data_IF_478195074272
#
_entry.id   IF_478195074272
#
_cell.length_a   1.000
_cell.length_b   1.000
_cell.length_c   1.000
_cell.angle_alpha   90.00
_cell.angle_beta   90.00
_cell.angle_gamma   90.00
#
_symmetry.space_group_name_H-M   'P 1'
#
loop_
_entity.id
_entity.type
_entity.pdbx_description
1 polymer ?
#
# COMPACT_ATOMS: atom_id res chain seq x y z
N UNK A 1 -14.21 1.14 10.04
CA UNK A 1 -12.81 1.04 9.72
C UNK A 1 -12.45 0.77 8.03
N UNK A 2 -12.61 -0.12 7.89
CA UNK A 2 -12.38 -0.60 5.75
C UNK A 2 -12.81 1.07 5.18
N UNK A 3 -14.54 1.17 5.07
CA UNK A 3 -15.05 2.42 4.17
C UNK A 3 -14.39 3.92 4.68
N UNK A 4 -14.19 3.89 5.99
CA UNK A 4 -12.95 4.88 6.07
C UNK A 4 -11.95 5.64 5.66
N UNK A 5 -11.14 4.03 5.32
CA UNK A 5 -9.96 3.72 5.11
C UNK A 5 -10.04 4.16 3.56
N UNK A 6 -11.34 3.88 2.81
CA UNK A 6 -11.78 4.23 1.58
C UNK A 6 -11.95 5.09 1.09
N UNK A 7 -12.86 6.12 2.25
CA UNK A 7 -13.25 7.65 2.00
C UNK A 7 -11.29 8.26 2.22
N UNK A 8 -10.86 8.47 2.91
CA UNK A 8 -9.79 8.34 3.39
C UNK A 8 -8.66 8.57 1.66
N UNK A 9 -8.60 7.04 1.28
CA UNK A 9 -8.21 7.11 0.11
C UNK A 9 -8.67 8.27 -1.02
N UNK A 10 -10.06 8.01 -0.98
CA UNK A 10 -10.19 8.30 -2.23
C UNK A 10 -10.36 9.96 -2.49
N UNK A 11 -10.45 10.43 -1.44
CA UNK A 11 -10.55 12.09 -0.57
C UNK A 11 -9.09 12.36 -1.25
N UNK A 12 -8.31 11.72 -0.84
CA UNK A 12 -6.65 11.92 -1.03
C UNK A 12 -6.51 12.31 -2.69
N UNK A 13 -6.78 10.92 -3.03
CA UNK A 13 -6.40 10.49 -4.61
C UNK A 13 -7.16 11.59 -5.33
N UNK A 14 -8.85 12.09 -5.47
CA UNK A 14 -8.86 13.41 -6.12
C UNK A 14 -8.56 14.31 -5.61
N UNK A 15 -8.06 14.62 -4.62
CA UNK A 15 -7.25 16.05 -4.51
C UNK A 15 -5.79 15.67 -5.13
N UNK A 16 -5.16 14.90 -5.34
CA UNK A 16 -3.99 14.63 -6.27
C UNK A 16 -4.50 14.53 -7.90
N UNK A 17 -5.44 13.70 -8.18
CA UNK A 17 -6.18 14.46 -9.72
C UNK A 17 -6.37 15.74 -9.98
N UNK A 18 -6.74 16.29 -9.05
CA UNK A 18 -7.40 17.62 -9.61
C UNK A 18 -5.59 18.69 -9.44
N UNK A 19 -5.52 18.43 -8.30
CA UNK A 19 -4.31 19.58 -7.84
C UNK A 19 -2.76 19.40 -8.94
N UNK A 20 -2.11 17.81 -9.03
CA UNK A 20 -1.34 17.25 -9.85
C UNK A 20 -1.66 16.71 -11.50
N UNK A 21 -2.50 17.37 -11.90
CA UNK A 21 -2.90 16.25 -13.15
C UNK A 21 -1.81 16.88 -14.29
N UNK A 22 -1.20 17.98 -13.58
CA UNK A 22 0.65 18.16 -14.83
C UNK A 22 1.44 16.97 -14.73
N UNK A 23 1.69 16.06 -13.95
CA UNK A 23 2.49 15.04 -13.32
C UNK A 23 1.89 14.11 -13.96
N UNK A 24 0.76 13.54 -14.07
CA UNK A 24 -0.06 12.74 -15.33
C UNK A 24 0.43 13.40 -16.49
N UNK A 25 -0.13 14.03 -16.70
CA UNK A 25 0.38 14.57 -18.58
C UNK A 25 1.34 14.55 -18.42
N UNK A 26 2.44 14.77 -17.72
CA UNK A 26 3.78 14.75 -18.05
C UNK A 26 4.55 13.42 -17.71
N UNK A 27 3.66 12.16 -17.69
CA UNK A 27 4.13 11.17 -17.75
C UNK A 27 5.25 10.50 -16.64
N UNK A 28 6.06 11.29 -15.88
CA UNK A 28 6.81 11.45 -14.48
C UNK A 28 6.79 10.16 -14.10
N UNK A 29 7.95 9.43 -13.50
CA UNK A 29 7.98 8.82 -12.47
C UNK A 29 7.00 7.83 -11.57
N UNK A 30 7.04 6.84 -11.59
CA UNK A 30 5.90 6.32 -10.59
C UNK A 30 6.42 6.72 -8.98
N UNK A 31 7.82 6.70 -8.60
CA UNK A 31 8.14 7.64 -7.62
C UNK A 31 7.52 9.01 -7.33
N UNK A 32 7.46 9.71 -8.47
CA UNK A 32 6.71 11.09 -8.58
C UNK A 32 5.61 11.07 -8.36
N UNK A 33 5.13 10.21 -9.05
CA UNK A 33 3.43 10.27 -8.35
C UNK A 33 3.14 9.76 -7.08
N UNK A 34 4.05 8.67 -6.69
CA UNK A 34 3.62 8.56 -5.50
C UNK A 34 4.15 9.06 -4.19
N UNK A 35 5.29 10.17 -4.49
CA UNK A 35 5.29 11.29 -4.04
C UNK A 35 4.52 12.31 -3.40
N UNK A 36 3.44 12.82 -4.84
CA UNK A 36 2.25 13.91 -4.91
C UNK A 36 1.37 13.27 -4.07
N UNK A 37 0.81 11.63 -4.45
CA UNK A 37 -0.24 11.48 -3.81
C UNK A 37 0.19 11.08 -1.88
N UNK A 38 1.28 11.26 -1.89
CA UNK A 38 1.78 10.89 -0.39
C UNK A 38 1.15 12.24 0.13
N UNK A 39 1.68 13.59 -0.18
CA UNK A 39 1.16 15.05 0.36
C UNK A 39 -0.08 14.89 0.61
N UNK A 40 -1.14 14.74 -0.63
CA UNK A 40 -2.44 14.73 -0.33
C UNK A 40 -2.80 13.39 0.83
N UNK A 41 -2.54 12.50 0.76
CA UNK A 41 -3.11 11.03 2.07
C UNK A 41 -2.52 11.75 3.08
N UNK A 42 -1.03 12.13 3.63
CA UNK A 42 -1.01 12.97 4.55
C UNK A 42 -1.72 13.85 4.88
N UNK A 43 -2.01 15.04 4.27
CA UNK A 43 -3.26 15.77 3.83
C UNK A 43 -4.50 15.37 4.81
N UNK A 44 -4.99 14.36 4.37
CA UNK A 44 -6.82 13.36 4.56
C UNK A 44 -6.20 12.77 5.43
N UNK A 45 -5.60 12.07 6.40
CA UNK A 45 -5.07 11.71 6.75
C UNK A 45 -4.88 12.66 8.50
N UNK A 46 -3.78 13.51 8.68
CA UNK A 46 -3.90 14.59 9.16
C UNK A 46 -5.15 15.56 10.11
N UNK A 47 -6.12 15.08 9.22
CA UNK A 47 -7.63 16.02 9.84
C UNK A 47 -8.59 14.82 10.12
N UNK A 48 -8.43 14.11 10.33
CA UNK A 48 -8.74 12.69 10.51
C UNK A 48 -9.24 12.44 11.70
N UNK A 49 -9.78 10.92 12.29
CA UNK A 49 -9.15 10.53 13.55
C UNK A 49 -8.07 9.52 13.65
N UNK A 50 -7.10 9.68 12.22
CA UNK A 50 -5.49 9.01 12.39
C UNK A 50 -4.60 9.88 12.17
N UNK A 51 -5.17 10.94 12.89
CA UNK A 51 -4.24 12.26 12.52
C UNK A 51 -2.68 12.31 13.49
N UNK A 52 -2.53 10.86 14.19
CA UNK A 52 -1.51 10.30 14.61
C UNK A 52 -0.61 9.26 13.66
N UNK A 53 -1.04 8.59 12.80
CA UNK A 53 -0.14 8.02 11.82
C UNK A 53 0.53 8.61 10.83
N UNK A 54 1.26 8.09 10.33
CA UNK A 54 1.97 8.77 9.37
C UNK A 54 1.90 7.95 7.95
N UNK A 55 2.40 9.02 6.92
CA UNK A 55 2.30 8.44 5.35
C UNK A 55 3.67 8.43 5.00
N UNK A 56 4.64 7.31 4.33
CA UNK A 56 5.72 7.28 4.30
C UNK A 56 5.81 6.40 3.27
N UNK A 57 6.96 6.95 2.10
CA UNK A 57 6.88 6.16 0.73
C UNK A 57 8.38 5.54 0.71
N UNK A 58 7.97 4.29 0.35
CA UNK A 58 9.44 3.13 0.18
C UNK A 58 9.44 3.18 1.91
N UNK A 59 8.71 3.02 2.86
CA UNK A 59 9.12 2.40 4.05
C UNK A 59 9.92 1.37 4.50
N UNK A 60 10.93 1.37 5.05
CA UNK A 60 11.62 -0.10 5.53
C UNK A 60 12.14 -0.36 6.25
N UNK A 61 11.92 0.57 7.60
CA UNK A 61 12.58 0.18 8.71
C UNK A 61 11.70 -0.48 9.91
N UNK A 62 12.00 -0.98 11.15
CA UNK A 62 11.09 -1.52 11.79
C UNK A 62 10.83 -0.82 13.62
N UNK A 63 10.24 -0.50 14.89
CA UNK A 63 9.73 0.25 15.72
C UNK A 63 11.48 0.47 16.26
N UNK A 64 12.70 -0.31 16.15
CA UNK A 64 13.94 0.01 16.47
C UNK A 64 14.71 0.93 15.39
N UNK A 65 14.40 0.88 14.71
CA UNK A 65 15.49 1.62 13.47
C UNK A 65 16.22 0.86 12.72
N UNK A 66 16.03 -0.76 12.95
CA UNK A 66 16.61 -1.80 12.07
C UNK A 66 15.67 -2.09 10.55
N UNK A 67 16.44 -1.91 9.82
CA UNK A 67 15.57 -2.13 8.57
C UNK A 67 15.14 -3.51 8.86
N UNK A 68 13.55 -3.55 7.89
CA UNK A 68 12.70 -4.40 7.31
C UNK A 68 13.73 -5.19 6.48
N UNK A 69 14.01 -6.37 7.22
CA UNK A 69 14.56 -7.61 6.18
C UNK A 69 13.80 -7.70 4.94
N UNK A 70 14.29 -7.41 3.85
CA UNK A 70 13.82 -6.93 2.72
C UNK A 70 12.78 -8.04 1.89
N UNK A 71 12.26 -9.16 2.22
CA UNK A 71 11.87 -10.54 2.04
C UNK A 71 11.39 -10.95 3.75
N UNK A 72 10.06 -11.54 3.52
CA UNK A 72 9.58 -12.30 4.70
C UNK A 72 8.90 -13.06 3.71
N UNK A 73 9.58 -14.57 4.26
CA UNK A 73 8.53 -15.76 3.53
C UNK A 73 7.28 -15.86 4.58
N UNK A 74 6.11 -16.04 3.06
CA UNK A 74 4.81 -16.23 4.24
C UNK A 74 4.43 -17.73 3.48
N UNK A 75 5.01 -18.69 4.73
CA UNK A 75 4.82 -20.08 4.57
C UNK A 75 2.91 -20.45 4.34
N UNK A 76 2.86 -21.30 2.90
CA UNK A 76 1.34 -21.36 2.55
C UNK A 76 1.90 -22.59 2.06
N UNK A 77 0.92 -23.01 0.90
CA UNK A 77 1.34 -24.41 0.15
C UNK A 77 2.26 -23.72 -0.82
N UNK A 78 2.23 -22.50 -1.48
CA UNK A 78 3.37 -22.55 -2.07
C UNK A 78 4.58 -20.99 -1.37
N UNK A 79 5.03 -21.05 -0.41
CA UNK A 79 6.02 -20.52 0.24
C UNK A 79 6.41 -19.35 0.09
N UNK A 80 5.08 -18.12 -0.42
CA UNK A 80 5.26 -16.77 -1.16
C UNK A 80 6.10 -15.77 -0.41
N UNK A 81 7.45 -15.71 -1.14
CA UNK A 81 8.48 -14.81 -0.79
C UNK A 81 7.78 -13.13 -1.00
N UNK A 82 7.77 -13.11 0.19
CA UNK A 82 6.38 -11.25 -0.01
C UNK A 82 7.90 -10.18 0.10
N UNK A 83 8.32 -9.35 -0.22
CA UNK A 83 8.79 -7.96 -0.46
C UNK A 83 7.99 -7.57 0.66
N UNK A 84 8.26 -6.66 1.94
CA UNK A 84 7.14 -5.95 2.78
C UNK A 84 7.29 -4.18 2.47
N UNK A 85 8.03 -4.25 1.19
CA UNK A 85 8.03 -2.77 1.23
C UNK A 85 7.37 -2.22 -0.40
N UNK A 86 6.04 -1.50 0.49
CA UNK A 86 5.47 -0.75 -0.58
C UNK A 86 6.10 0.65 -1.11
N UNK A 87 5.11 0.96 -1.89
CA UNK A 87 5.26 2.16 -2.47
C UNK A 87 5.12 3.32 -1.58
N UNK A 88 3.89 2.85 -1.35
CA UNK A 88 3.25 4.52 -0.46
C UNK A 88 2.80 3.26 1.26
N UNK A 89 2.56 3.68 2.24
CA UNK A 89 2.36 3.48 3.40
C UNK A 89 1.68 4.34 4.32
N UNK A 90 0.46 3.71 5.14
CA UNK A 90 0.12 4.89 6.16
C UNK A 90 -0.24 3.97 7.33
N UNK A 91 0.48 4.40 8.04
CA UNK A 91 0.92 3.50 9.71
C UNK A 91 1.28 4.06 10.65
N UNK A 92 1.54 3.67 12.26
CA UNK A 92 1.60 4.67 13.28
C UNK A 92 2.91 4.01 13.75
N UNK A 93 3.78 3.77 12.73
CA UNK A 93 5.19 3.43 12.63
C UNK A 93 5.63 2.03 14.20
N UNK A 94 4.59 1.60 14.40
CA UNK A 94 4.85 0.32 15.68
C UNK A 94 4.00 1.34 17.17
N UNK A 95 3.47 1.81 17.09
CA UNK A 95 2.78 3.16 18.28
C UNK A 95 1.64 2.47 18.46
N UNK A 96 0.79 2.24 17.63
CA UNK A 96 -0.44 1.33 18.08
C UNK A 96 -0.37 0.11 17.67
N UNK A 97 -0.86 -0.68 18.92
CA UNK A 97 -0.14 -2.09 18.07
C UNK A 97 -1.24 -3.30 18.07
N UNK A 98 -2.56 -2.56 18.52
CA UNK A 98 -3.94 -2.87 18.16
C UNK A 98 -4.18 -2.87 16.13
N UNK A 99 -4.00 -1.85 15.57
CA UNK A 99 -3.74 -1.34 14.40
C UNK A 99 -2.58 -0.63 13.74
N UNK A 100 -1.68 -1.11 14.06
CA UNK A 100 -0.39 -0.65 13.54
C UNK A 100 -0.65 0.41 12.07
N UNK A 101 -1.01 -0.82 10.89
CA UNK A 101 -1.00 -0.33 9.79
C UNK A 101 -2.59 -0.18 9.06
N UNK A 102 -2.15 0.67 8.37
CA UNK A 102 -3.52 1.18 7.86
C UNK A 102 -3.97 1.26 6.33
N UNK A 103 -3.00 1.31 5.56
CA UNK A 103 -2.88 1.55 4.17
C UNK A 103 -1.60 1.06 3.75
N UNK A 104 -1.78 0.11 2.78
CA UNK A 104 -0.38 -0.41 1.53
C UNK A 104 -1.03 -0.22 0.48
N UNK A 105 -0.21 0.84 -0.33
CA UNK A 105 -0.69 0.98 -1.72
C UNK A 105 0.60 0.99 -2.86
N UNK A 106 0.29 0.04 -3.79
CA UNK A 106 1.26 -0.28 -5.25
C UNK A 106 0.91 0.22 -6.28
N UNK A 107 1.84 1.25 -6.86
CA UNK A 107 1.66 2.22 -7.59
C UNK A 107 2.64 1.57 -8.66
N UNK A 108 1.35 1.51 -10.15
CA UNK A 108 2.41 0.80 -11.60
C UNK A 108 1.86 1.57 -12.94
N UNK A 109 2.52 1.99 -14.14
CA UNK A 109 2.04 2.13 -15.14
C UNK A 109 1.71 0.91 -15.74
N UNK A 110 0.79 1.28 -16.44
CA UNK A 110 -0.35 0.12 -17.06
C UNK A 110 0.92 -1.14 -18.07
N UNK A 111 2.49 -0.36 -19.00
CA UNK A 111 3.22 -0.37 -19.74
C UNK A 111 4.13 -1.66 -19.03
N UNK A 112 4.35 -1.69 -17.98
CA UNK A 112 4.92 -2.56 -16.98
C UNK A 112 4.53 -4.11 -17.15
N UNK A 113 5.93 -4.91 -16.97
CA UNK A 113 5.39 -6.37 -17.34
C UNK A 113 4.49 -6.67 -16.31
N UNK A 114 3.26 -8.19 -16.82
CA UNK A 114 2.44 -8.44 -16.28
C UNK A 114 2.98 -9.55 -15.10
N UNK A 115 3.92 -10.00 -15.12
CA UNK A 115 4.51 -9.98 -13.97
C UNK A 115 4.73 -9.11 -12.38
N UNK A 116 5.60 -8.25 -12.75
CA UNK A 116 6.02 -7.09 -11.62
C UNK A 116 4.29 -6.88 -11.14
N UNK A 117 3.21 -6.52 -12.03
CA UNK A 117 1.83 -6.10 -12.02
C UNK A 117 1.36 -7.02 -10.92
N UNK A 118 1.38 -8.32 -11.34
CA UNK A 118 1.19 -9.80 -10.60
C UNK A 118 1.87 -10.05 -8.92
N UNK A 119 3.09 -9.62 -9.24
CA UNK A 119 3.94 -9.13 -8.08
C UNK A 119 3.55 -8.70 -7.05
N UNK A 120 2.70 -7.16 -7.38
CA UNK A 120 2.21 -6.22 -6.61
C UNK A 120 0.96 -6.66 -5.87
N UNK A 121 0.00 -7.17 -6.90
CA UNK A 121 -1.21 -7.72 -6.30
C UNK A 121 -1.24 -8.84 -5.14
N UNK A 122 -0.19 -9.71 -5.41
CA UNK A 122 0.48 -11.06 -4.51
C UNK A 122 0.84 -10.26 -3.37
N UNK A 123 1.51 -9.52 -3.08
CA UNK A 123 2.03 -8.61 -2.01
C UNK A 123 0.75 -8.06 -1.05
N UNK A 124 -0.27 -7.17 -2.11
CA UNK A 124 -1.77 -6.53 -1.35
C UNK A 124 -2.26 -7.67 -0.90
N UNK A 125 -2.72 -8.62 -1.51
CA UNK A 125 -2.91 -9.90 -0.80
C UNK A 125 -1.97 -10.25 0.43
N UNK A 126 -1.21 -10.36 0.00
CA UNK A 126 -0.10 -10.70 1.48
C UNK A 126 -0.29 -10.27 2.83
N UNK A 127 -0.53 -8.67 2.53
CA UNK A 127 -0.14 -7.51 3.33
C UNK A 127 -2.01 -7.50 4.43
N UNK A 128 -2.84 -7.76 3.44
CA UNK A 128 -4.06 -7.62 3.93
C UNK A 128 -4.62 -8.60 4.60
N UNK A 129 -3.87 -9.45 5.22
CA UNK A 129 -4.80 -10.96 5.70
C UNK A 129 -4.58 -10.24 7.17
N UNK A 130 -5.60 -10.99 8.38
CA UNK A 130 -5.92 -11.01 9.15
C UNK A 130 -4.74 -11.61 10.33
N UNK A 131 -4.79 -12.89 9.60
CA UNK A 131 -2.93 -13.15 11.13
C UNK A 131 -2.58 -14.22 9.71
N UNK A 132 -1.43 -14.83 10.05
CA UNK A 132 -0.68 -15.78 9.40
C UNK A 132 -0.30 -16.58 10.73
N UNK A 133 -1.84 -17.78 11.51
CA UNK A 133 -1.05 -18.56 12.01
C UNK A 133 0.45 -19.57 11.65
N UNK A 134 0.67 -19.50 10.66
CA UNK A 134 2.12 -20.06 10.13
C UNK A 134 3.05 -19.04 9.48
N UNK A 135 3.17 -17.44 9.46
CA UNK A 135 4.38 -16.85 9.42
C UNK A 135 5.44 -17.31 10.33
N UNK A 136 6.56 -18.04 10.31
CA UNK A 136 7.94 -17.57 10.75
C UNK A 136 8.83 -16.84 10.54
N UNK A 137 9.34 -16.11 11.00
CA UNK A 137 10.51 -15.52 10.47
C UNK A 137 11.53 -16.20 10.03
N UNK A 138 12.07 -15.94 9.13
CA UNK A 138 13.56 -16.58 8.68
C UNK A 138 14.17 -17.26 9.60
N UNK A 139 14.62 -15.95 10.64
CA UNK A 139 15.24 -16.66 11.80
C UNK A 139 14.28 -17.50 13.04
N UNK A 140 13.50 -18.19 12.15
CA UNK A 140 12.66 -18.96 13.56
C UNK A 140 11.92 -18.63 14.96
N UNK A 141 12.59 -17.03 15.45
CA UNK A 141 12.63 -16.44 16.69
C UNK A 141 11.57 -15.44 16.66
N UNK A 142 11.22 -14.61 15.84
CA UNK A 142 10.87 -12.99 15.68
C UNK A 142 9.17 -13.51 14.88
N UNK A 143 7.99 -13.66 16.04
CA UNK A 143 7.13 -12.86 15.20
C UNK A 143 6.97 -11.94 14.29
N UNK A 144 6.44 -11.79 13.25
CA UNK A 144 6.07 -10.82 12.22
C UNK A 144 5.38 -9.96 13.08
N UNK A 145 5.55 -9.40 14.58
CA UNK A 145 5.31 -8.09 14.76
C UNK A 145 5.05 -6.71 13.69
N UNK A 146 3.66 -6.34 13.55
CA UNK A 146 3.60 -5.34 12.47
C UNK A 146 3.90 -5.61 10.82
N UNK A 147 3.81 -6.44 10.41
CA UNK A 147 4.41 -6.30 8.52
C UNK A 147 3.13 -6.76 8.32
N UNK A 148 2.26 -7.69 8.70
CA UNK A 148 0.67 -7.69 8.33
C UNK A 148 0.13 -7.03 9.23
N UNK A 149 -1.72 -7.24 8.88
CA UNK A 149 -3.01 -6.58 9.17
C UNK A 149 -2.89 -5.48 8.40
N UNK A 150 -2.97 -4.79 7.29
CA UNK A 150 -3.03 -3.74 7.02
C UNK A 150 -4.63 -3.59 6.87
N UNK A 151 -5.39 -2.64 7.13
CA UNK A 151 -6.66 -2.15 6.66
C UNK A 151 -7.11 -2.20 5.80
N UNK A 152 -6.56 -1.51 4.60
CA UNK A 152 -7.01 -1.52 3.33
C UNK A 152 -5.79 -1.85 2.30
N UNK A 153 -5.90 -2.44 1.76
CA UNK A 153 -4.29 -2.63 0.11
C UNK A 153 -5.34 -1.85 -1.08
N UNK A 154 -4.45 -1.11 -1.81
CA UNK A 154 -4.76 -0.50 -2.76
C UNK A 154 -3.51 -0.50 -4.05
N UNK A 155 -4.29 -0.62 -5.30
CA UNK A 155 -3.57 -1.56 -6.18
C UNK A 155 -3.97 -0.27 -7.35
N UNK A 156 -2.94 0.50 -7.40
CA UNK A 156 -2.68 1.76 -8.61
C UNK A 156 -2.40 1.69 -9.82
N UNK A 157 -2.83 1.60 -10.78
CA UNK A 157 -1.88 1.20 -12.10
C UNK A 157 -2.67 2.39 -13.38
N UNK A 158 -1.92 3.25 -13.74
CA UNK A 158 -1.73 4.61 -14.47
C UNK A 158 -1.76 4.27 -15.56
N UNK A 159 -2.99 4.03 -16.32
CA UNK A 159 -2.81 3.61 -18.29
C UNK A 159 -2.74 4.86 -18.87
N UNK A 160 -1.43 5.75 -19.39
CA UNK A 160 -1.93 6.49 -20.40
C UNK A 160 -2.17 6.75 -21.70
N UNK A 161 -2.02 5.76 -22.39
CA UNK A 161 -3.27 5.28 -23.84
C UNK A 161 -4.64 5.62 -23.42
N UNK A 162 -4.85 4.98 -22.25
CA UNK A 162 -6.32 5.26 -21.91
C UNK A 162 -7.64 6.69 -21.31
N UNK A 163 -5.74 6.85 -21.09
CA UNK A 163 -6.32 8.43 -19.76
C UNK A 163 -7.02 7.69 -18.29
N UNK A 164 -7.02 6.62 -18.47
CA UNK A 164 -7.58 5.89 -17.23
C UNK A 164 -6.65 5.48 -15.31
N UNK A 165 -6.88 5.93 -14.73
CA UNK A 165 -6.25 4.79 -13.26
C UNK A 165 -6.78 3.96 -12.80
N UNK A 166 -6.90 2.78 -13.36
CA UNK A 166 -7.25 1.71 -12.30
C UNK A 166 -7.03 1.30 -10.89
N UNK A 167 -7.98 1.09 -10.22
CA UNK A 167 -7.93 0.98 -8.55
C UNK A 167 -8.66 -0.38 -8.56
N UNK A 168 -8.13 -0.86 -7.44
CA UNK A 168 -8.46 -2.35 -7.05
C UNK A 168 -8.48 -2.04 -5.26
N UNK A 169 -8.95 -2.61 -4.66
CA UNK A 169 -8.69 -2.77 -3.32
C UNK A 169 -9.14 -4.18 -2.67
N UNK A 170 -8.35 -3.97 -1.75
CA UNK A 170 -7.72 -5.67 -1.19
C UNK A 170 -8.08 -5.39 0.56
N UNK A 171 -8.74 -6.69 0.92
CA UNK A 171 -8.91 -6.61 2.58
C UNK A 171 -9.07 -8.00 2.84
N UNK A 172 -8.14 -8.10 3.99
CA UNK A 172 -8.41 -9.88 4.44
C UNK A 172 -7.84 -11.39 3.40
N UNK A 173 -7.28 -10.83 2.78
CA UNK A 173 -6.42 -11.14 1.81
C UNK A 173 -7.15 -11.36 0.33
N UNK A 174 -8.15 -10.36 0.21
CA UNK A 174 -9.05 -10.63 -1.18
C UNK A 174 -8.75 -9.36 -1.93
N UNK A 175 -8.80 -9.15 -3.39
CA UNK A 175 -9.72 -8.10 -3.82
C UNK A 175 -11.10 -8.20 -3.95
N UNK A 176 -11.82 -7.23 -3.27
CA UNK A 176 -13.00 -7.31 -3.21
C UNK A 176 -13.87 -5.65 -4.04
N UNK A 177 -12.95 -4.95 -4.85
CA UNK A 177 -13.54 -3.91 -5.53
C UNK A 177 -12.35 -3.44 -6.31
N UNK A 178 -12.88 -3.23 -7.31
CA UNK A 178 -11.98 -2.54 -8.76
C UNK A 178 -12.83 -1.83 -9.59
N UNK A 179 -12.49 -0.89 -10.02
CA UNK A 179 -12.91 0.72 -10.78
C UNK A 179 -12.17 0.86 -11.72
N UNK A 180 -12.39 2.10 -12.75
CA UNK A 180 -11.40 2.80 -13.37
C UNK A 180 -11.56 4.46 -13.42
N UNK A 181 -10.81 5.25 -13.33
CA UNK A 181 -11.51 6.96 -13.07
C UNK A 181 -10.62 7.39 -14.45
N UNK A 182 -11.12 8.35 -14.80
CA UNK A 182 -10.43 9.52 -15.71
C UNK A 182 -9.53 10.16 -15.15
N UNK A 183 -8.69 10.89 -15.63
CA UNK A 183 -7.66 11.79 -15.53
C UNK A 183 -7.73 12.37 -16.56
#
# INVERSE_FOLDING_TARGET
MKERLIEIFEKANNNFIQSDLELLNSKVSERTLCGALMIHLYGVVKISEFSEYKVDVEYNRNKNGKVKTHVKTINGPDDIIVKINCDLIVHSRGNIIDQDNLIALEMKKSNRKKQEKDDDRSRLVALTKDSYDDIWSFDGKTLPEHVCRYGLGVYYEVNYPKRVILIEYYKTGYKFKEYEIKF
#
